data_IF_240539596676
#
_entry.id   IF_240539596676
#
_cell.length_a   1.000
_cell.length_b   1.000
_cell.length_c   1.000
_cell.angle_alpha   90.00
_cell.angle_beta   90.00
_cell.angle_gamma   90.00
#
_symmetry.space_group_name_H-M   'P 1'
#
loop_
_entity.id
_entity.type
_entity.pdbx_description
1 polymer ?
#
# COMPACT_ATOMS: atom_id res chain seq x y z
N UNK A 1 -5.56 4.96 -9.49
CA UNK A 1 -7.10 4.37 -9.43
C UNK A 1 -7.67 3.85 -10.65
N UNK A 2 -8.13 2.76 -10.30
CA UNK A 2 -8.64 1.66 -11.19
C UNK A 2 -10.04 1.53 -11.41
N UNK A 3 -11.08 1.79 -12.30
CA UNK A 3 -12.34 1.70 -12.48
C UNK A 3 -12.61 0.00 -13.41
N UNK A 4 -13.13 -0.53 -12.33
CA UNK A 4 -13.39 -2.16 -13.11
C UNK A 4 -14.49 -2.03 -13.50
N UNK A 5 -15.28 -1.04 -13.62
CA UNK A 5 -16.86 -0.62 -14.56
C UNK A 5 -17.83 -1.44 -13.67
N UNK A 6 -19.25 -1.72 -13.85
CA UNK A 6 -20.41 -2.10 -13.13
C UNK A 6 -20.46 -3.79 -12.41
N UNK A 7 -19.29 -3.95 -11.68
CA UNK A 7 -19.54 -5.54 -11.49
C UNK A 7 -20.16 -5.81 -9.85
N UNK A 8 -21.48 -4.46 -9.61
CA UNK A 8 -22.71 -5.19 -9.14
C UNK A 8 -24.15 -4.34 -9.65
N UNK A 9 -24.52 -5.41 -9.35
CA UNK A 9 -25.93 -5.70 -9.88
C UNK A 9 -26.89 -4.26 -9.93
N UNK A 10 -26.10 -3.53 -9.41
CA UNK A 10 -27.12 -2.19 -9.11
C UNK A 10 -26.62 -1.09 -9.77
N UNK A 11 -25.57 -1.10 -10.64
CA UNK A 11 -25.43 0.10 -11.99
C UNK A 11 -24.25 0.81 -11.36
N UNK A 12 -23.59 1.26 -10.15
CA UNK A 12 -23.05 2.13 -9.11
C UNK A 12 -21.94 2.07 -9.58
N UNK A 13 -20.88 3.14 -10.15
CA UNK A 13 -19.59 3.29 -9.87
C UNK A 13 -18.67 2.46 -8.88
N UNK A 14 -17.95 1.34 -9.26
CA UNK A 14 -17.11 0.86 -7.40
C UNK A 14 -15.47 1.68 -8.03
N UNK A 15 -14.93 2.13 -7.29
CA UNK A 15 -13.86 2.62 -7.39
C UNK A 15 -12.54 1.82 -6.65
N UNK A 16 -11.59 1.73 -6.90
CA UNK A 16 -10.66 0.91 -6.63
C UNK A 16 -9.17 1.91 -6.32
N UNK A 17 -8.77 1.76 -5.74
CA UNK A 17 -7.03 1.92 -5.15
C UNK A 17 -6.06 0.61 -5.01
N UNK A 18 -4.99 0.97 -5.67
CA UNK A 18 -4.09 -0.10 -5.53
C UNK A 18 -3.34 -0.02 -4.20
N UNK A 19 -3.77 -1.04 -3.91
CA UNK A 19 -2.84 -1.34 -2.09
C UNK A 19 -1.49 -2.08 -1.98
N UNK A 20 -1.42 -3.20 -2.68
CA UNK A 20 -0.09 -4.07 -2.69
C UNK A 20 0.11 -4.67 -4.19
N UNK A 21 1.66 -5.24 -4.88
CA UNK A 21 1.68 -5.51 -6.07
C UNK A 21 2.52 -6.73 -5.04
N UNK A 22 2.40 -7.94 -5.97
CA UNK A 22 3.75 -9.30 -5.77
C UNK A 22 4.15 -8.86 -7.41
N UNK A 23 5.79 -8.81 -6.84
CA UNK A 23 6.23 -9.38 -8.00
C UNK A 23 7.21 -10.85 -8.02
N UNK A 24 7.12 -11.55 -9.58
CA UNK A 24 7.85 -12.33 -9.45
C UNK A 24 9.09 -12.45 -10.28
N UNK A 25 10.51 -12.67 -10.03
CA UNK A 25 11.49 -12.77 -10.34
C UNK A 25 12.15 -14.13 -10.63
N UNK A 26 12.16 -14.79 -11.89
CA UNK A 26 12.90 -15.98 -12.41
C UNK A 26 11.28 -16.68 -13.27
N UNK A 27 11.96 -17.88 -13.56
CA UNK A 27 11.32 -19.04 -14.36
C UNK A 27 10.25 -19.60 -13.57
N UNK A 28 9.54 -20.48 -14.83
CA UNK A 28 7.80 -21.34 -14.19
C UNK A 28 8.81 -22.15 -13.34
N UNK A 29 9.79 -22.52 -13.52
CA UNK A 29 10.83 -23.77 -12.56
C UNK A 29 11.28 -23.73 -11.10
N UNK A 30 11.01 -22.31 -10.79
CA UNK A 30 11.26 -21.43 -9.45
C UNK A 30 12.08 -19.74 -10.13
N UNK A 31 11.69 -19.06 -8.90
CA UNK A 31 11.82 -17.74 -8.67
C UNK A 31 11.79 -17.12 -7.18
N UNK A 32 11.73 -15.61 -7.18
CA UNK A 32 11.83 -15.30 -6.10
C UNK A 32 10.58 -14.29 -6.24
N UNK A 33 9.60 -14.08 -4.67
CA UNK A 33 8.58 -13.07 -4.59
C UNK A 33 8.78 -12.13 -4.10
N UNK A 34 9.21 -10.85 -4.08
CA UNK A 34 8.79 -10.13 -3.61
C UNK A 34 7.47 -8.99 -3.15
N UNK A 35 7.21 -8.23 -2.45
CA UNK A 35 6.27 -7.62 -2.42
C UNK A 35 6.38 -5.71 -2.52
N UNK A 36 5.21 -5.00 -2.98
CA UNK A 36 5.39 -3.65 -2.56
C UNK A 36 3.86 -3.18 -2.35
N UNK A 37 3.75 -3.05 -0.68
CA UNK A 37 2.83 -2.33 -0.06
C UNK A 37 2.55 -0.79 -0.11
N UNK A 38 1.98 -0.81 0.24
CA UNK A 38 1.08 1.20 0.64
C UNK A 38 0.98 1.26 1.92
N UNK A 39 1.85 1.90 2.59
CA UNK A 39 1.76 2.17 3.80
C UNK A 39 0.29 3.28 4.17
N UNK A 40 -0.39 2.35 5.25
CA UNK A 40 -1.41 3.03 5.71
C UNK A 40 -0.98 4.30 6.88
N UNK A 41 -1.75 5.61 6.84
CA UNK A 41 -1.99 6.14 7.89
C UNK A 41 -2.19 5.09 9.19
N UNK A 42 -1.26 5.11 10.29
CA UNK A 42 -2.18 5.37 11.32
C UNK A 42 -3.43 5.62 11.84
N UNK A 43 -4.36 4.83 11.87
CA UNK A 43 -5.58 5.49 12.31
C UNK A 43 -5.32 6.80 13.50
N UNK A 44 -6.47 7.52 13.73
CA UNK A 44 -6.34 8.90 14.52
C UNK A 44 -6.70 8.34 15.47
N UNK A 45 -7.48 7.21 15.56
CA UNK A 45 -8.07 6.45 17.24
C UNK A 45 -6.36 5.74 17.65
N UNK A 46 -5.52 5.17 16.90
CA UNK A 46 -4.77 4.48 17.00
C UNK A 46 -3.62 5.17 17.52
N UNK A 47 -3.81 6.46 17.29
CA UNK A 47 -2.62 7.53 17.16
C UNK A 47 -2.98 7.98 18.85
N UNK A 48 -4.27 8.24 18.57
CA UNK A 48 -4.67 8.76 20.27
C UNK A 48 -4.64 7.61 21.45
N UNK A 49 -4.63 6.36 21.42
CA UNK A 49 -4.09 5.49 22.03
C UNK A 49 -2.56 5.05 22.10
N UNK A 50 -1.84 5.63 21.45
CA UNK A 50 -0.28 5.43 21.42
C UNK A 50 0.09 7.11 22.08
N UNK A 51 -0.80 8.45 21.84
CA UNK A 51 -0.36 9.44 22.45
C UNK A 51 -0.90 9.36 23.83
N UNK A 52 -1.62 8.47 24.31
CA UNK A 52 -2.02 8.45 25.99
C UNK A 52 -1.08 7.66 26.72
N UNK A 53 -0.10 6.77 26.37
CA UNK A 53 0.81 6.28 26.86
C UNK A 53 2.31 6.33 26.83
N UNK A 54 2.52 7.40 26.62
CA UNK A 54 4.28 7.67 26.19
C UNK A 54 4.38 9.45 25.45
N UNK A 55 5.06 10.26 27.04
CA UNK A 55 6.06 11.48 26.78
C UNK A 55 6.45 11.26 26.32
N UNK A 56 6.68 11.39 24.87
CA UNK A 56 8.00 11.89 23.61
C UNK A 56 6.93 12.78 23.01
N UNK A 57 7.81 14.26 22.56
CA UNK A 57 7.56 14.97 22.16
C UNK A 57 8.77 14.85 20.92
N UNK A 58 8.16 15.12 19.53
CA UNK A 58 8.43 14.96 18.42
C UNK A 58 7.99 14.28 17.16
N UNK A 59 7.03 14.41 17.21
CA UNK A 59 6.45 13.55 15.92
C UNK A 59 4.95 15.01 15.68
N UNK A 60 5.36 16.48 15.39
CA UNK A 60 5.11 18.02 14.91
C UNK A 60 5.70 17.96 13.50
N UNK A 61 4.73 17.96 12.96
CA UNK A 61 5.10 18.11 11.48
C UNK A 61 5.51 17.85 10.21
N UNK A 62 4.81 16.59 9.36
CA UNK A 62 3.78 17.56 8.73
C UNK A 62 3.00 17.31 8.06
N UNK A 63 1.97 18.18 8.59
CA UNK A 63 0.94 18.16 7.78
C UNK A 63 0.90 18.25 6.49
N UNK A 64 0.76 17.18 5.83
CA UNK A 64 0.35 16.54 4.55
C UNK A 64 0.88 15.17 5.09
N UNK A 65 -0.08 14.31 5.24
CA UNK A 65 -0.30 12.76 5.17
C UNK A 65 -0.42 12.54 3.29
N UNK A 66 1.18 12.38 2.95
CA UNK A 66 1.58 12.26 1.67
C UNK A 66 0.97 10.60 1.78
N UNK A 67 -0.42 10.68 1.09
CA UNK A 67 -1.45 9.22 0.77
C UNK A 67 -0.27 8.47 -0.45
N UNK A 68 1.01 7.90 0.06
CA UNK A 68 1.23 7.38 -1.41
C UNK A 68 2.99 6.65 -1.26
N UNK A 69 3.23 6.77 0.57
CA UNK A 69 4.11 5.79 1.48
C UNK A 69 4.28 4.41 0.51
N UNK A 70 5.44 3.96 -0.10
CA UNK A 70 5.51 2.31 -0.51
C UNK A 70 6.68 2.26 0.54
N UNK A 71 6.41 0.70 0.56
CA UNK A 71 7.51 -0.05 0.97
C UNK A 71 7.51 -1.13 -0.10
N UNK A 72 9.05 -1.50 -0.31
CA UNK A 72 9.41 -2.94 -0.85
C UNK A 72 9.94 -4.01 0.55
N UNK A 73 8.75 -4.98 -0.16
CA UNK A 73 9.44 -6.53 1.14
C UNK A 73 10.04 -7.49 0.34
N UNK A 74 11.12 -8.05 1.00
CA UNK A 74 11.77 -9.25 0.09
C UNK A 74 12.26 -10.13 1.33
N UNK A 75 11.63 -10.90 1.91
CA UNK A 75 11.85 -11.87 2.75
C UNK A 75 12.09 -11.36 4.00
N UNK A 76 13.28 -10.83 4.73
CA UNK A 76 13.50 -10.22 5.81
C UNK A 76 14.43 -8.53 5.30
N UNK A 77 14.25 -8.22 3.94
CA UNK A 77 14.52 -6.96 3.92
C UNK A 77 13.23 -5.95 3.12
N UNK A 78 13.68 -5.09 3.94
CA UNK A 78 12.52 -3.78 3.85
C UNK A 78 12.51 -2.85 3.65
N UNK A 79 12.52 -2.53 2.80
CA UNK A 79 12.86 -0.31 2.34
C UNK A 79 12.24 0.20 1.71
N UNK A 80 11.88 1.50 2.05
CA UNK A 80 10.95 2.60 1.42
C UNK A 80 11.44 2.60 0.25
N UNK A 81 10.36 3.08 -0.71
CA UNK A 81 10.37 3.04 -2.15
C UNK A 81 9.37 4.19 -3.17
N UNK A 82 10.06 4.63 -3.87
CA UNK A 82 8.92 5.15 -4.47
C UNK A 82 8.21 5.02 -5.30
N UNK A 83 6.67 5.85 -5.41
CA UNK A 83 5.51 5.57 -6.03
C UNK A 83 5.98 5.04 -7.60
N UNK A 84 7.03 5.78 -8.43
CA UNK A 84 7.46 4.64 -9.38
C UNK A 84 8.02 4.05 -9.55
N UNK A 85 8.71 3.35 -8.52
CA UNK A 85 9.69 2.06 -8.39
C UNK A 85 7.97 1.11 -8.63
N UNK A 86 7.17 1.38 -7.74
CA UNK A 86 6.13 0.34 -7.74
C UNK A 86 5.31 0.26 -9.11
N UNK A 87 5.25 1.60 -9.74
CA UNK A 87 3.90 1.60 -10.78
C UNK A 87 4.88 1.24 -12.13
N UNK A 88 6.50 0.72 -11.43
CA UNK A 88 7.64 -0.35 -12.89
C UNK A 88 7.76 -1.42 -12.72
N UNK A 89 6.69 -1.69 -11.51
CA UNK A 89 7.10 -3.39 -10.93
C UNK A 89 6.43 -4.45 -11.99
N UNK A 90 7.47 -5.31 -12.37
CA UNK A 90 6.31 -6.20 -13.33
C UNK A 90 5.49 -7.36 -12.68
N UNK A 91 4.54 -6.55 -12.43
CA UNK A 91 3.36 -7.21 -11.45
C UNK A 91 2.78 -8.82 -12.15
N UNK A 92 2.87 -9.34 -11.12
CA UNK A 92 2.30 -11.25 -10.91
C UNK A 92 1.28 -10.97 -10.19
N UNK A 93 0.84 -10.53 -9.23
CA UNK A 93 -0.47 -10.42 -8.40
C UNK A 93 -0.54 -8.61 -7.78
N UNK A 94 -2.04 -8.08 -8.18
CA UNK A 94 -1.96 -7.35 -7.95
C UNK A 94 -3.14 -7.23 -6.97
N UNK A 95 -3.26 -6.00 -5.63
CA UNK A 95 -4.06 -6.14 -4.69
C UNK A 95 -4.52 -4.84 -4.67
N UNK A 96 -5.88 -4.93 -4.99
CA UNK A 96 -6.45 -3.80 -4.82
C UNK A 96 -7.84 -3.43 -4.05
N UNK A 97 -8.01 -2.19 -3.47
CA UNK A 97 -8.66 -2.14 -1.71
C UNK A 97 -10.46 -1.12 -2.69
N UNK A 98 -11.33 -1.38 -2.41
CA UNK A 98 -12.63 -0.41 -2.71
C UNK A 98 -12.67 0.55 -1.76
N UNK A 99 -12.89 1.57 -2.55
CA UNK A 99 -12.68 2.85 -2.08
C UNK A 99 -14.14 4.18 -1.65
N UNK A 100 -15.50 3.35 -2.45
CA UNK A 100 -16.52 4.33 -2.68
C UNK A 100 -17.18 2.66 -2.93
#
# INVERSE_FOLDING_TARGET
>A
LVDIGPNVADGGRVLYSLYGIVEHSGSMRGGHYAAYVKVRVPSKKLLEHIASNKSVQGLKESVGASSGQWVYVSDIHVQMVPESRVLNAQAYLLFYERIL
#
